data_IF_129133963466
#
_entry.id   IF_129133963466
#
_cell.length_a   1.000
_cell.length_b   1.000
_cell.length_c   1.000
_cell.angle_alpha   90.00
_cell.angle_beta   90.00
_cell.angle_gamma   90.00
#
_symmetry.space_group_name_H-M   'P 1'
#
loop_
_entity.id
_entity.type
_entity.pdbx_description
1 polymer ?
#
# COMPACT_ATOMS: atom_id res chain seq x y z
N UNK A 1 2.68 -20.48 9.74
CA UNK A 1 2.12 -18.96 9.76
C UNK A 1 3.41 -18.27 9.80
N UNK A 2 3.76 -16.96 8.66
CA UNK A 2 4.16 -16.05 8.68
C UNK A 2 3.23 -14.84 8.61
N UNK A 3 3.23 -13.26 9.05
CA UNK A 3 2.66 -12.25 9.07
C UNK A 3 3.72 -11.14 9.18
N UNK A 4 2.96 -9.93 8.85
CA UNK A 4 3.69 -8.72 9.06
C UNK A 4 5.08 -8.53 8.04
N UNK A 5 5.91 -8.16 8.46
CA UNK A 5 6.90 -7.92 7.90
C UNK A 5 7.96 -8.76 8.09
N UNK A 6 8.24 -9.84 8.63
CA UNK A 6 8.35 -11.13 8.76
C UNK A 6 7.56 -12.34 7.05
N UNK A 7 6.56 -11.87 6.87
CA UNK A 7 5.89 -12.18 5.74
C UNK A 7 5.96 -11.49 4.54
N UNK A 8 5.73 -10.15 4.51
CA UNK A 8 5.83 -9.24 3.52
C UNK A 8 6.07 -7.77 3.53
N UNK A 9 7.74 -8.18 4.02
CA UNK A 9 8.74 -6.76 4.48
C UNK A 9 8.23 -5.76 3.04
N UNK A 10 8.12 -4.19 3.19
CA UNK A 10 7.49 -3.89 1.53
C UNK A 10 8.68 -2.59 1.60
N UNK A 11 9.27 -2.10 0.35
CA UNK A 11 9.71 -0.76 0.67
C UNK A 11 8.94 0.48 1.54
N UNK A 12 9.61 1.41 1.69
CA UNK A 12 8.86 2.48 2.69
C UNK A 12 7.81 3.59 1.44
N UNK A 13 7.92 2.92 0.38
CA UNK A 13 7.45 4.49 -0.62
C UNK A 13 5.75 4.68 -0.41
N UNK A 14 4.69 3.38 0.36
CA UNK A 14 3.40 3.95 0.46
C UNK A 14 3.83 3.81 2.18
N UNK A 15 4.27 3.44 2.90
CA UNK A 15 4.27 3.45 4.51
C UNK A 15 3.34 2.36 4.65
N UNK A 16 3.10 1.60 3.99
CA UNK A 16 2.06 0.75 4.43
C UNK A 16 2.31 -0.67 4.88
N UNK A 17 3.82 -0.85 5.39
CA UNK A 17 3.89 -1.78 6.08
C UNK A 17 3.61 -2.40 7.68
N UNK A 18 3.08 -1.12 8.29
CA UNK A 18 2.94 -1.23 9.97
C UNK A 18 1.11 -1.74 9.44
N UNK A 19 0.64 -0.91 8.10
CA UNK A 19 -1.14 -1.12 7.95
C UNK A 19 -1.55 -2.46 7.89
N UNK A 20 -0.47 -3.11 7.01
CA UNK A 20 -0.46 -4.50 6.77
C UNK A 20 -0.64 -5.58 7.83
N UNK A 21 0.83 -5.16 8.43
CA UNK A 21 0.53 -6.13 9.68
C UNK A 21 -0.47 -5.98 10.57
N UNK A 22 -1.26 -4.89 10.67
CA UNK A 22 -2.48 -4.52 11.78
C UNK A 22 -3.49 -5.58 10.95
N UNK A 23 -3.79 -5.11 9.71
CA UNK A 23 -4.65 -5.97 9.04
C UNK A 23 -4.31 -7.07 8.94
N UNK A 24 -3.38 -7.92 8.95
CA UNK A 24 -2.91 -9.23 9.13
C UNK A 24 -3.30 -9.89 10.59
N UNK A 25 -3.68 -9.19 11.41
CA UNK A 25 -3.90 -9.39 12.69
C UNK A 25 -5.41 -9.47 12.92
N UNK A 26 -5.88 -8.45 12.21
CA UNK A 26 -7.48 -8.22 12.32
C UNK A 26 -7.86 -9.99 12.07
N UNK A 27 -7.58 -10.33 10.38
CA UNK A 27 -8.17 -11.21 9.14
C UNK A 27 -8.05 -12.66 9.83
N UNK A 28 -6.32 -12.70 10.67
CA UNK A 28 -5.88 -13.90 11.90
C UNK A 28 -7.18 -13.68 12.24
N UNK A 29 -7.19 -12.93 13.56
CA UNK A 29 -8.08 -13.30 14.79
C UNK A 29 -9.80 -13.69 14.62
N UNK A 30 -10.24 -13.11 13.35
CA UNK A 30 -11.00 -13.44 12.20
C UNK A 30 -11.46 -15.14 11.98
N UNK A 31 -10.54 -15.18 11.24
CA UNK A 31 -10.53 -16.78 10.75
C UNK A 31 -10.28 -17.55 12.56
N UNK A 32 -9.76 -17.40 12.82
CA UNK A 32 -9.41 -18.41 14.44
C UNK A 32 -10.48 -18.34 15.55
N UNK A 33 -11.56 -16.73 15.09
CA UNK A 33 -13.04 -16.99 15.93
C UNK A 33 -13.67 -17.78 15.46
N UNK A 34 -13.52 -17.85 13.45
CA UNK A 34 -14.55 -18.78 12.95
C UNK A 34 -14.11 -20.40 12.62
N UNK A 35 -13.28 -20.70 12.43
CA UNK A 35 -12.78 -21.99 12.04
C UNK A 35 -11.84 -22.57 13.09
N UNK A 36 -11.62 -23.58 12.31
CA UNK A 36 -10.72 -24.64 13.40
C UNK A 36 -9.37 -23.94 12.70
N UNK A 37 -8.36 -24.51 13.69
CA UNK A 37 -6.94 -24.00 13.62
C UNK A 37 -6.47 -23.93 12.29
N UNK A 38 -6.32 -25.31 11.60
CA UNK A 38 -5.69 -25.52 10.21
C UNK A 38 -6.25 -25.01 9.44
N UNK A 39 -7.86 -25.03 9.58
CA UNK A 39 -8.85 -23.99 7.81
C UNK A 39 -8.37 -22.41 8.25
N UNK A 40 -8.50 -22.43 9.64
CA UNK A 40 -8.40 -20.60 10.04
C UNK A 40 -6.60 -20.20 9.21
N UNK A 41 -5.77 -20.93 9.43
CA UNK A 41 -4.27 -20.20 8.78
C UNK A 41 -4.46 -20.81 7.07
N UNK A 42 -5.36 -21.96 6.84
CA UNK A 42 -5.45 -21.77 5.02
C UNK A 42 -5.96 -20.70 4.56
N UNK A 43 -7.43 -20.24 5.17
CA UNK A 43 -7.77 -18.65 4.68
C UNK A 43 -7.53 -17.73 5.17
N UNK A 44 -6.67 -17.45 6.01
CA UNK A 44 -5.94 -16.17 6.42
C UNK A 44 -4.72 -16.10 5.19
N UNK A 45 -4.16 -16.98 4.78
CA UNK A 45 -3.16 -17.24 3.89
C UNK A 45 -3.44 -16.92 2.49
N UNK A 46 -4.64 -17.20 2.28
CA UNK A 46 -5.00 -17.21 0.71
C UNK A 46 -6.04 -15.81 0.61
N UNK A 47 -6.25 -15.31 1.89
CA UNK A 47 -6.99 -14.01 1.64
C UNK A 47 -5.68 -12.72 1.93
N UNK A 48 -4.62 -12.98 2.80
CA UNK A 48 -3.49 -12.43 2.98
C UNK A 48 -2.78 -12.08 1.66
N UNK A 49 -2.18 -13.14 1.34
CA UNK A 49 -0.84 -13.33 0.49
C UNK A 49 -1.23 -12.60 -0.56
N UNK A 50 -2.30 -12.52 -1.20
CA UNK A 50 -2.43 -12.16 -2.94
C UNK A 50 -3.04 -10.64 -2.35
N UNK A 51 -3.22 -9.92 -1.45
CA UNK A 51 -3.43 -8.79 -1.37
C UNK A 51 -1.63 -7.12 -1.18
N UNK A 52 -1.21 -8.47 -0.25
CA UNK A 52 0.29 -8.20 0.53
C UNK A 52 1.21 -8.31 -1.02
N UNK A 53 1.07 -8.84 -1.64
CA UNK A 53 2.26 -9.08 -3.06
C UNK A 53 1.92 -7.90 -3.43
N UNK A 54 0.32 -7.37 -3.45
CA UNK A 54 0.08 -6.12 -4.55
C UNK A 54 0.82 -4.63 -3.84
N UNK A 55 0.59 -4.77 -2.79
CA UNK A 55 0.89 -3.51 -1.91
C UNK A 55 2.84 -3.18 -1.90
N UNK A 56 3.55 -4.88 -2.15
CA UNK A 56 4.82 -4.96 -2.57
C UNK A 56 5.43 -4.03 -3.67
N UNK A 57 4.51 -4.72 -4.78
CA UNK A 57 4.91 -4.17 -6.03
C UNK A 57 4.49 -2.86 -6.43
N UNK A 58 3.29 -2.19 -6.09
CA UNK A 58 3.12 -1.11 -5.71
C UNK A 58 4.62 0.01 -5.19
N UNK A 59 4.52 -0.39 -3.92
CA UNK A 59 5.61 0.05 -3.23
C UNK A 59 6.43 0.18 -4.04
N UNK A 60 7.39 -0.98 -4.52
CA UNK A 60 8.51 -1.21 -5.57
C UNK A 60 8.37 0.18 -6.49
N UNK A 61 7.40 0.22 -7.09
CA UNK A 61 7.41 0.56 -8.52
C UNK A 61 7.19 2.31 -8.31
N UNK A 62 5.97 2.76 -7.13
CA UNK A 62 6.07 4.26 -6.49
C UNK A 62 8.01 4.62 -6.11
N UNK A 63 9.12 3.46 -5.53
CA UNK A 63 9.65 4.31 -5.36
C UNK A 63 10.99 3.75 -6.90
N UNK A 64 10.51 3.29 -7.62
CA UNK A 64 11.84 2.95 -8.35
C UNK A 64 10.94 4.66 -9.69
N UNK A 65 9.74 5.12 -9.36
CA UNK A 65 8.98 6.01 -10.04
C UNK A 65 10.15 7.70 -9.41
N UNK A 66 9.77 7.62 -8.17
CA UNK A 66 10.30 8.29 -7.26
C UNK A 66 11.81 8.94 -8.02
N UNK A 67 12.33 7.56 -7.99
CA UNK A 67 13.71 8.26 -8.15
C UNK A 67 14.41 8.04 -9.40
N UNK A 68 13.43 8.14 -10.35
CA UNK A 68 13.92 9.02 -12.10
C UNK A 68 14.51 10.01 -11.64
N UNK A 69 15.60 10.57 -11.98
CA UNK A 69 16.38 11.28 -12.30
C UNK A 69 16.56 12.03 -13.55
N UNK A 70 15.00 12.09 -13.89
CA UNK A 70 15.59 12.44 -15.58
C UNK A 70 15.25 14.26 -15.43
N UNK A 71 16.51 15.09 -15.47
CA UNK A 71 16.65 16.75 -14.90
C UNK A 71 16.06 17.42 -15.87
N UNK A 72 15.41 17.23 -17.19
CA UNK A 72 14.69 17.40 -18.26
C UNK A 72 13.37 17.49 -17.57
N UNK A 73 12.69 16.35 -17.48
CA UNK A 73 11.78 16.74 -16.46
C UNK A 73 11.31 17.50 -15.00
N UNK A 74 12.40 16.91 -14.34
CA UNK A 74 12.17 18.35 -13.18
C UNK A 74 12.55 19.77 -13.46
N UNK A 75 13.33 20.18 -14.75
CA UNK A 75 13.14 21.77 -14.91
C UNK A 75 11.41 21.54 -15.40
N UNK A 76 11.11 21.27 -16.38
CA UNK A 76 9.67 21.35 -17.23
C UNK A 76 8.25 21.25 -15.87
N UNK A 77 8.84 20.41 -14.73
CA UNK A 77 7.91 20.05 -13.85
C UNK A 77 7.65 21.15 -12.96
N UNK A 78 8.69 21.91 -12.22
CA UNK A 78 9.07 23.43 -11.78
C UNK A 78 8.65 24.52 -12.65
N UNK A 79 8.69 24.42 -14.18
CA UNK A 79 8.34 25.81 -14.85
C UNK A 79 6.59 25.31 -14.85
N UNK A 80 6.09 24.81 -14.83
CA UNK A 80 4.83 24.11 -15.31
C UNK A 80 3.83 24.58 -14.07
N UNK A 81 4.83 23.43 -12.55
CA UNK A 81 4.01 24.08 -11.34
C UNK A 81 4.11 25.19 -10.75
N UNK A 82 5.26 26.55 -11.33
CA UNK A 82 5.04 27.80 -10.96
C UNK A 82 4.08 28.40 -12.01
N UNK A 83 3.55 28.08 -13.22
CA UNK A 83 2.38 28.51 -13.72
C UNK A 83 1.08 27.79 -13.69
N UNK A 84 0.96 26.70 -12.26
CA UNK A 84 -0.21 26.27 -12.41
C UNK A 84 -0.88 26.90 -10.96
N UNK A 85 -1.92 27.48 -11.17
CA UNK A 85 -3.08 27.60 -10.14
C UNK A 85 -3.00 26.93 -9.17
N UNK A 86 -3.67 27.27 -7.96
CA UNK A 86 -3.36 26.27 -6.90
C UNK A 86 -4.65 25.36 -6.69
N UNK A 87 -5.70 25.67 -7.01
CA UNK A 87 -7.07 25.50 -6.96
C UNK A 87 -6.73 23.71 -7.47
N UNK A 88 -6.17 23.64 -8.96
CA UNK A 88 -6.04 22.34 -9.58
C UNK A 88 -5.46 21.15 -8.49
N UNK A 89 -4.88 20.98 -7.50
CA UNK A 89 -3.41 20.75 -7.05
C UNK A 89 -4.16 19.76 -5.43
N UNK A 90 -5.54 20.31 -5.14
CA UNK A 90 -6.30 19.86 -3.93
C UNK A 90 -6.79 18.75 -4.49
N UNK A 91 -7.44 18.59 -5.40
CA UNK A 91 -8.70 17.55 -6.06
C UNK A 91 -8.24 15.85 -6.06
N UNK A 92 -6.49 15.84 -6.40
CA UNK A 92 -5.80 14.70 -6.16
C UNK A 92 -6.01 13.93 -4.89
N UNK A 93 -5.55 14.78 -3.72
CA UNK A 93 -5.76 14.12 -2.35
C UNK A 93 -7.28 13.42 -1.99
N UNK A 94 -8.30 13.79 -2.88
CA UNK A 94 -9.25 13.38 -2.21
C UNK A 94 -9.35 11.91 -2.64
N UNK A 95 -8.70 10.85 -3.43
CA UNK A 95 -8.81 9.44 -3.34
C UNK A 95 -8.13 8.67 -2.20
N UNK A 96 -6.98 9.61 -1.50
CA UNK A 96 -6.65 8.97 -0.44
C UNK A 96 -7.68 8.95 1.06
N UNK A 97 -8.85 9.06 0.75
CA UNK A 97 -9.67 8.93 1.84
C UNK A 97 -10.70 8.37 1.55
N UNK A 98 -10.87 7.85 0.46
CA UNK A 98 -12.13 7.14 -0.21
C UNK A 98 -12.30 5.75 0.78
N UNK A 99 -12.25 5.35 2.12
CA UNK A 99 -12.47 4.17 2.46
C UNK A 99 -13.90 3.53 2.20
N UNK A 100 -13.37 2.33 1.62
CA UNK A 100 -14.63 1.39 1.63
C UNK A 100 -15.04 0.62 2.89
N UNK A 101 -16.29 1.21 3.73
CA UNK A 101 -16.66 0.59 3.88
C UNK A 101 -16.89 -1.07 4.47
N UNK A 102 -16.52 -1.72 5.16
CA UNK A 102 -16.44 -3.25 5.05
C UNK A 102 -17.84 -3.64 6.30
#
# INVERSE_FOLDING_TARGET
LLLGDAAHATTPNMGQGAGQAMEDAIVLANCLNTYGFREALARYDALRVKHTAKVIKRSRSIGKKAQYQNGLMIGLRNFVLKRTPSKLISNQAKFLYKTKSV
#
